data_IF_713186169469
#
_entry.id   IF_713186169469
#
_cell.length_a   1.000
_cell.length_b   1.000
_cell.length_c   1.000
_cell.angle_alpha   90.00
_cell.angle_beta   90.00
_cell.angle_gamma   90.00
#
_symmetry.space_group_name_H-M   'P 1'
#
loop_
_entity.id
_entity.type
_entity.pdbx_description
1 polymer ?
#
# COMPACT_ATOMS: atom_id res chain seq x y z
N UNK A 1 19.90 9.50 2.15
CA UNK A 1 19.46 10.33 1.27
C UNK A 1 19.35 9.84 -0.53
N UNK A 2 20.28 8.74 -0.70
CA UNK A 2 21.28 8.18 -1.86
C UNK A 2 20.04 7.76 -3.01
N UNK A 3 19.03 6.93 -2.22
CA UNK A 3 18.09 5.65 -3.23
C UNK A 3 16.91 6.80 -3.10
N UNK A 4 16.58 7.60 -2.74
CA UNK A 4 14.98 8.28 -3.14
C UNK A 4 15.10 8.66 -5.28
N UNK A 5 14.29 7.88 -5.54
CA UNK A 5 14.01 7.82 -7.09
C UNK A 5 12.55 8.97 -7.19
N UNK A 6 11.91 9.84 -8.29
CA UNK A 6 10.99 10.63 -8.32
C UNK A 6 10.52 10.28 -9.71
N UNK A 7 9.20 10.26 -9.95
CA UNK A 7 8.77 10.48 -11.63
C UNK A 7 7.57 11.53 -11.51
N UNK A 8 7.41 11.79 -12.72
CA UNK A 8 6.15 12.76 -12.33
C UNK A 8 5.48 12.86 -13.27
N UNK A 9 4.26 13.58 -14.20
CA UNK A 9 3.27 13.51 -14.98
C UNK A 9 2.83 14.95 -14.67
N UNK A 10 1.66 15.35 -15.36
CA UNK A 10 0.96 16.43 -15.33
C UNK A 10 -0.27 16.97 -14.28
N UNK A 11 -0.34 15.47 -13.79
CA UNK A 11 -1.42 14.97 -13.13
C UNK A 11 -0.69 14.28 -11.08
N UNK A 12 0.36 14.05 -11.70
CA UNK A 12 1.13 12.81 -10.47
C UNK A 12 2.18 13.49 -10.22
N UNK A 13 2.99 13.16 -9.12
CA UNK A 13 4.33 13.09 -8.70
C UNK A 13 4.72 12.07 -7.35
N UNK A 14 5.50 10.77 -7.48
CA UNK A 14 5.90 10.37 -6.66
C UNK A 14 7.18 10.21 -6.25
N UNK A 15 7.99 9.72 -5.07
CA UNK A 15 9.06 9.89 -4.47
C UNK A 15 9.08 8.51 -4.02
N UNK A 16 9.83 7.66 -4.73
CA UNK A 16 9.86 6.21 -4.00
C UNK A 16 11.15 5.87 -3.72
N UNK A 17 10.90 5.40 -2.66
CA UNK A 17 12.72 4.91 -1.89
C UNK A 17 13.40 3.89 -2.03
N UNK A 18 13.92 3.11 -2.93
CA UNK A 18 14.56 2.42 -3.36
C UNK A 18 15.05 1.40 -2.56
N UNK A 19 15.80 1.88 -1.26
CA UNK A 19 16.26 1.35 0.16
C UNK A 19 15.54 0.37 0.39
N UNK A 20 13.85 0.89 0.82
CA UNK A 20 12.98 -0.01 1.37
C UNK A 20 11.62 -0.45 0.98
N UNK A 21 11.43 0.04 -0.87
CA UNK A 21 10.20 -0.47 -1.62
C UNK A 21 9.04 0.36 -1.14
N UNK A 22 9.54 1.48 -0.29
CA UNK A 22 7.97 2.07 -0.19
C UNK A 22 8.16 3.48 -0.64
N UNK A 23 6.87 4.39 -0.67
CA UNK A 23 6.22 5.39 -1.53
C UNK A 23 6.22 6.28 -0.46
N UNK A 24 7.17 7.01 0.05
CA UNK A 24 6.82 8.06 1.00
C UNK A 24 6.15 9.48 0.58
N UNK A 25 6.36 9.75 -0.62
CA UNK A 25 5.53 11.16 -1.12
C UNK A 25 4.68 10.29 -2.32
N UNK A 26 3.42 10.93 -2.09
CA UNK A 26 2.48 10.66 -3.35
C UNK A 26 1.79 11.66 -3.65
N UNK A 27 1.84 12.55 -4.39
CA UNK A 27 0.63 13.85 -5.05
C UNK A 27 0.38 13.50 -6.07
N UNK A 28 -0.86 14.01 -6.04
CA UNK A 28 -1.81 13.75 -7.43
C UNK A 28 -2.45 15.34 -7.90
N UNK A 29 -2.98 15.57 -8.77
CA UNK A 29 -3.57 16.47 -9.03
C UNK A 29 -5.00 16.35 -10.30
N UNK A 30 -5.90 17.31 -9.44
CA UNK A 30 -7.18 17.38 -10.42
C UNK A 30 -7.74 18.13 -9.96
N UNK A 31 -8.80 19.03 -11.22
CA UNK A 31 -8.95 20.41 -11.40
C UNK A 31 -8.25 21.20 -10.85
N UNK A 32 -7.37 21.69 -10.98
CA UNK A 32 -6.06 22.71 -10.33
C UNK A 32 -5.31 22.38 -9.42
N UNK A 33 -6.21 21.36 -8.44
CA UNK A 33 -5.66 21.18 -7.12
C UNK A 33 -4.72 20.07 -6.33
N UNK A 34 -3.69 20.26 -6.09
CA UNK A 34 -2.69 19.25 -5.15
C UNK A 34 -3.42 17.97 -3.79
N UNK A 35 -3.26 17.12 -3.99
CA UNK A 35 -3.87 16.39 -2.94
C UNK A 35 -2.63 15.28 -2.43
N UNK A 36 -1.73 15.13 -1.21
CA UNK A 36 -1.04 14.26 -0.62
C UNK A 36 -1.97 13.57 0.43
N UNK A 37 -2.24 12.35 -0.13
CA UNK A 37 -3.38 11.48 0.49
C UNK A 37 -2.83 10.69 1.22
N UNK A 38 -0.92 10.13 1.20
CA UNK A 38 -0.46 9.49 1.95
C UNK A 38 0.64 9.41 3.46
N UNK A 39 0.18 9.05 3.90
CA UNK A 39 1.36 9.45 5.34
C UNK A 39 2.47 8.78 5.67
N UNK A 40 3.37 9.67 6.25
CA UNK A 40 5.24 9.70 6.61
C UNK A 40 5.28 9.59 7.88
N UNK A 41 5.64 8.77 8.15
CA UNK A 41 5.90 8.66 10.11
C UNK A 41 6.35 9.55 10.35
N UNK A 42 6.83 10.55 11.25
CA UNK A 42 7.19 11.59 11.97
C UNK A 42 8.55 11.68 12.34
N UNK A 43 9.11 9.93 12.50
CA UNK A 43 10.42 9.49 12.79
C UNK A 43 11.18 8.69 11.46
N UNK A 44 10.68 9.03 10.46
CA UNK A 44 11.28 8.57 8.97
C UNK A 44 12.71 9.01 8.59
N UNK A 45 12.94 10.62 9.01
CA UNK A 45 14.26 10.61 8.89
C UNK A 45 15.40 11.32 10.33
N UNK A 46 14.55 10.42 11.25
CA UNK A 46 15.32 11.06 12.53
C UNK A 46 16.39 9.58 12.48
N UNK A 47 18.04 11.01 12.51
CA UNK A 47 19.25 10.07 12.39
C UNK A 47 18.84 8.74 13.35
N UNK A 48 18.85 9.41 14.39
CA UNK A 48 18.58 7.93 16.15
C UNK A 48 17.97 7.03 15.71
N UNK A 49 16.36 6.97 15.17
CA UNK A 49 15.45 5.72 14.38
C UNK A 49 16.24 5.15 13.55
N UNK A 50 16.98 6.05 12.46
CA UNK A 50 17.54 5.21 11.31
C UNK A 50 19.09 4.67 11.82
N UNK A 51 19.60 5.13 12.82
CA UNK A 51 20.64 4.07 13.46
C UNK A 51 20.61 3.37 14.00
N UNK A 52 19.10 3.08 15.01
CA UNK A 52 18.66 2.08 15.59
C UNK A 52 18.35 0.38 15.13
N UNK A 53 19.70 -0.26 14.26
CA UNK A 53 19.43 -1.55 13.75
C UNK A 53 18.75 -2.60 14.26
N UNK A 54 18.26 -2.36 15.13
CA UNK A 54 17.13 -3.31 15.89
C UNK A 54 15.79 -3.07 15.79
N UNK A 55 15.31 -1.85 15.19
CA UNK A 55 14.41 -1.71 14.82
C UNK A 55 13.70 -2.30 12.86
N UNK A 56 13.09 -2.85 12.83
CA UNK A 56 13.22 -3.32 11.31
C UNK A 56 13.06 -1.75 10.14
N UNK A 57 13.21 -2.22 9.02
CA UNK A 57 13.53 -0.89 8.41
C UNK A 57 11.99 -0.35 8.26
N UNK A 58 11.25 -1.64 7.74
CA UNK A 58 10.12 -0.82 7.55
C UNK A 58 9.33 -0.37 8.28
N UNK A 59 9.74 0.06 9.62
CA UNK A 59 9.47 0.69 10.99
C UNK A 59 10.02 2.03 11.24
N UNK A 60 11.52 1.69 10.87
CA UNK A 60 12.04 2.87 10.91
C UNK A 60 12.12 4.13 9.90
N UNK A 61 11.33 3.55 8.89
CA UNK A 61 11.05 4.07 7.33
C UNK A 61 9.57 4.32 6.67
N UNK A 62 8.80 3.99 7.96
CA UNK A 62 7.37 3.82 8.02
C UNK A 62 6.74 5.05 6.86
N UNK A 63 6.68 4.55 5.93
CA UNK A 63 5.40 5.59 4.72
C UNK A 63 4.83 5.34 4.13
N UNK A 64 4.19 6.38 3.59
CA UNK A 64 3.32 5.82 1.87
C UNK A 64 2.31 4.69 1.61
N UNK A 65 2.68 4.08 0.74
CA UNK A 65 2.49 2.57 0.63
C UNK A 65 3.74 1.74 0.39
N UNK A 66 3.49 0.55 0.84
CA UNK A 66 4.54 -0.58 0.50
C UNK A 66 4.32 -2.33 0.58
N UNK A 67 5.11 -2.62 -0.68
CA UNK A 67 4.12 -4.44 -0.90
C UNK A 67 4.55 -4.80 0.04
N UNK A 68 3.50 -6.18 0.84
CA UNK A 68 4.25 -6.89 1.67
C UNK A 68 4.06 -8.04 1.30
N UNK A 69 5.09 -8.57 1.38
CA UNK A 69 5.43 -9.59 1.36
C UNK A 69 6.44 -10.95 1.64
N UNK A 70 6.34 -12.00 3.04
CA UNK A 70 4.30 -11.86 3.52
C UNK A 70 4.30 -10.99 4.15
N UNK A 71 2.54 -10.88 3.92
CA UNK A 71 2.31 -10.19 4.92
C UNK A 71 1.83 -10.77 6.33
N UNK A 72 1.99 -9.42 7.24
CA UNK A 72 2.17 -8.79 8.83
C UNK A 72 3.77 -10.65 9.25
N UNK A 73 3.20 -11.22 10.01
CA UNK A 73 4.59 -12.06 10.08
C UNK A 73 4.97 -13.34 9.49
N UNK A 74 6.14 -13.42 9.27
CA UNK A 74 6.64 -14.58 8.21
C UNK A 74 7.10 -15.96 9.66
N UNK A 75 6.72 -16.61 8.59
CA UNK A 75 7.11 -18.70 9.75
C UNK A 75 9.52 -18.35 9.79
N UNK A 76 9.97 -17.77 9.45
CA UNK A 76 11.01 -17.84 9.55
C UNK A 76 11.51 -16.52 10.57
N UNK A 77 11.58 -16.36 11.59
CA UNK A 77 11.69 -15.01 12.44
C UNK A 77 12.84 -14.50 12.31
N UNK A 78 13.79 -15.11 11.01
CA UNK A 78 15.09 -13.69 10.42
C UNK A 78 14.18 -12.54 9.53
N UNK A 79 13.01 -13.26 8.99
CA UNK A 79 12.45 -12.37 7.52
C UNK A 79 11.52 -11.37 8.80
N UNK A 80 12.03 -10.13 8.68
CA UNK A 80 11.54 -8.78 9.43
C UNK A 80 9.79 -8.77 9.37
N UNK A 81 8.70 -8.12 9.80
CA UNK A 81 7.20 -7.83 9.95
C UNK A 81 6.92 -7.19 8.40
N UNK A 82 6.21 -7.75 7.48
CA UNK A 82 5.57 -7.54 6.70
C UNK A 82 6.39 -7.83 4.95
N UNK A 83 7.67 -8.50 5.39
CA UNK A 83 8.16 -9.20 4.86
C UNK A 83 9.56 -8.35 4.02
N UNK A 84 9.91 -8.93 3.02
CA UNK A 84 11.38 -8.52 2.38
C UNK A 84 10.94 -7.32 1.53
N UNK A 85 10.17 -7.55 0.96
CA UNK A 85 9.57 -6.44 0.11
C UNK A 85 9.47 -4.93 0.82
N UNK A 86 9.27 -5.22 2.06
CA UNK A 86 8.73 -3.91 2.73
C UNK A 86 10.44 -3.52 3.24
N UNK A 87 11.42 -4.46 3.61
CA UNK A 87 12.63 -4.42 4.10
C UNK A 87 14.01 -4.55 3.56
N UNK A 88 13.85 -4.28 2.09
CA UNK A 88 14.84 -4.59 1.18
C UNK A 88 15.37 -3.54 0.37
N UNK A 89 16.25 -3.40 -0.28
CA UNK A 89 16.88 -2.86 -1.63
C UNK A 89 15.80 -3.33 -2.85
N UNK A 90 15.79 -2.08 -3.86
CA UNK A 90 14.85 -3.00 -4.99
C UNK A 90 15.79 -1.79 -5.64
N UNK A 91 15.94 -2.61 -7.10
CA UNK A 91 17.22 -2.18 -8.07
C UNK A 91 16.46 -1.31 -8.97
N UNK A 92 15.91 -0.52 -8.83
CA UNK A 92 15.68 0.59 -10.52
C UNK A 92 16.01 0.24 -11.82
N UNK A 93 15.59 -0.53 -12.67
CA UNK A 93 15.52 -1.04 -13.75
C UNK A 93 15.30 0.16 -14.99
N UNK A 94 14.27 1.14 -14.97
CA UNK A 94 13.49 1.74 -15.83
C UNK A 94 13.29 2.80 -15.08
N UNK A 95 13.20 4.23 -15.54
CA UNK A 95 12.71 5.34 -14.67
C UNK A 95 12.60 6.45 -15.88
N UNK A 96 11.04 6.93 -16.56
CA UNK A 96 11.19 7.31 -17.32
C UNK A 96 9.93 8.45 -17.22
N UNK A 97 9.36 9.71 -17.55
CA UNK A 97 8.16 10.90 -16.85
C UNK A 97 7.44 9.39 -16.78
N UNK A 98 6.62 9.61 -15.68
CA UNK A 98 5.65 9.07 -14.90
C UNK A 98 5.69 7.47 -14.92
N UNK A 99 6.77 6.99 -15.12
CA UNK A 99 7.25 5.42 -15.21
C UNK A 99 8.54 4.73 -14.68
N UNK A 100 8.35 4.02 -13.47
CA UNK A 100 9.07 3.74 -12.90
C UNK A 100 8.90 1.87 -12.71
N UNK A 101 10.28 1.33 -13.18
CA UNK A 101 10.57 -0.40 -12.75
C UNK A 101 11.52 -0.91 -12.20
N UNK A 102 10.94 -1.65 -10.53
CA UNK A 102 12.30 -1.98 -9.89
C UNK A 102 11.87 -3.44 -9.75
N UNK A 103 13.33 -4.32 -9.41
CA UNK A 103 13.50 -5.69 -9.20
C UNK A 103 13.90 -5.65 -7.58
N UNK A 104 13.29 -6.44 -6.96
CA UNK A 104 13.83 -7.00 -5.78
C UNK A 104 15.18 -7.68 -5.31
N UNK A 105 15.83 -6.99 -4.47
CA UNK A 105 17.51 -7.03 -4.10
C UNK A 105 18.11 -6.66 -4.94
N UNK A 106 19.57 -6.59 -5.12
CA UNK A 106 21.06 -6.25 -5.64
C UNK A 106 21.29 -6.62 -7.03
N UNK A 107 21.36 -8.06 -7.14
CA UNK A 107 21.41 -8.83 -8.38
C UNK A 107 21.04 -8.49 -9.83
N UNK A 108 22.21 -9.44 -10.69
CA UNK A 108 21.86 -8.30 -12.16
C UNK A 108 21.16 -8.91 -12.75
N UNK A 109 20.25 -10.25 -12.53
CA UNK A 109 20.05 -11.36 -13.79
C UNK A 109 18.48 -10.65 -13.26
N UNK A 110 17.88 -10.25 -13.70
CA UNK A 110 16.11 -10.35 -14.19
C UNK A 110 16.19 -8.99 -14.61
N UNK A 111 16.40 -8.98 -16.17
CA UNK A 111 16.11 -8.76 -17.76
C UNK A 111 14.99 -9.39 -18.12
N UNK A 112 13.99 -9.22 -18.79
CA UNK A 112 13.00 -9.74 -19.00
C UNK A 112 11.97 -10.30 -18.54
N UNK A 113 11.38 -9.98 -17.19
CA UNK A 113 10.12 -9.90 -16.77
C UNK A 113 9.24 -9.48 -17.72
N UNK A 114 8.41 -10.06 -18.77
CA UNK A 114 7.37 -9.37 -19.20
C UNK A 114 6.62 -8.57 -18.49
N UNK A 115 6.62 -7.41 -18.75
CA UNK A 115 5.69 -6.31 -17.58
C UNK A 115 4.67 -5.69 -18.59
N UNK A 116 3.35 -5.64 -18.14
CA UNK A 116 2.04 -5.58 -18.96
C UNK A 116 1.87 -4.04 -19.04
N UNK A 117 3.00 -2.85 -18.41
CA UNK A 117 2.34 -1.34 -18.94
C UNK A 117 3.28 -1.42 -19.97
N UNK A 118 2.91 -0.59 -21.16
CA UNK A 118 3.38 -0.28 -22.03
C UNK A 118 3.73 1.50 -21.92
N UNK A 119 5.20 1.53 -22.44
CA UNK A 119 5.74 3.58 -22.09
C UNK A 119 4.62 4.19 -22.50
N UNK A 120 4.04 5.11 -21.74
CA UNK A 120 3.03 6.75 -22.33
C UNK A 120 3.57 6.55 -23.91
N UNK A 121 2.69 6.30 -24.90
CA UNK A 121 3.12 6.75 -26.46
C UNK A 121 3.69 8.23 -26.56
N UNK A 122 4.15 8.53 -26.94
CA UNK A 122 4.84 10.05 -27.05
C UNK A 122 4.27 10.40 -28.58
N UNK A 123 3.48 11.71 -28.02
CA UNK A 123 2.67 12.31 -29.48
C UNK A 123 3.73 13.30 -29.44
N UNK A 124 4.61 13.43 -30.68
CA UNK A 124 4.63 14.77 -31.40
C UNK A 124 5.73 15.92 -30.62
N UNK A 125 6.95 15.89 -31.23
CA UNK A 125 8.13 16.63 -30.55
C UNK A 125 7.87 17.95 -30.56
N UNK A 126 8.07 18.36 -29.78
CA UNK A 126 8.08 19.94 -29.84
C UNK A 126 9.39 20.34 -28.63
N UNK A 127 10.49 20.53 -28.66
CA UNK A 127 12.06 20.70 -28.47
C UNK A 127 11.78 21.81 -27.47
N UNK A 128 11.62 22.33 -26.23
CA UNK A 128 11.97 23.70 -25.38
C UNK A 128 13.40 23.10 -24.77
N UNK A 129 14.23 23.80 -25.08
CA UNK A 129 15.96 23.50 -24.69
C UNK A 129 15.57 23.46 -22.41
N UNK A 130 16.17 22.94 -21.72
CA UNK A 130 16.42 23.15 -20.40
C UNK A 130 18.07 23.55 -20.52
N UNK A 131 18.96 24.55 -19.82
CA UNK A 131 19.91 25.37 -19.11
C UNK A 131 20.79 24.60 -18.86
N UNK A 132 22.10 24.17 -18.64
CA UNK A 132 22.55 23.59 -17.76
C UNK A 132 23.08 23.80 -16.26
N UNK A 133 23.17 23.21 -15.48
CA UNK A 133 23.85 23.57 -14.38
C UNK A 133 25.10 22.85 -13.69
N UNK A 134 25.94 23.13 -13.37
CA UNK A 134 27.06 22.78 -13.68
C UNK A 134 27.73 21.56 -12.16
N UNK A 135 28.27 20.99 -12.91
CA UNK A 135 29.72 19.78 -11.90
C UNK A 135 30.30 20.72 -10.81
N UNK A 136 30.10 19.80 -9.33
CA UNK A 136 31.78 20.18 -8.93
C UNK A 136 31.67 18.69 -7.78
N UNK A 137 33.16 18.24 -7.39
CA UNK A 137 33.98 17.45 -7.22
C UNK A 137 33.40 16.18 -6.37
N UNK A 138 33.95 14.90 -6.47
CA UNK A 138 34.47 14.03 -5.80
C UNK A 138 35.36 14.41 -4.33
N UNK A 139 35.48 13.69 -2.83
CA UNK A 139 36.43 13.80 -2.22
C UNK A 139 37.04 12.04 -2.07
N UNK A 140 37.64 12.20 -1.92
CA UNK A 140 38.55 10.55 -1.66
C UNK A 140 38.92 9.78 -0.51
N UNK A 141 38.81 8.23 -0.68
CA UNK A 141 38.94 7.51 0.44
C UNK A 141 39.77 7.89 1.17
N UNK A 142 40.11 7.65 2.94
CA UNK A 142 40.77 6.48 3.23
C UNK A 142 40.00 5.85 5.02
N UNK A 143 40.47 4.79 5.33
CA UNK A 143 40.98 3.73 6.36
C UNK A 143 40.28 2.89 6.97
N UNK A 144 40.15 2.11 6.49
CA UNK A 144 39.59 0.94 7.54
C UNK A 144 40.42 0.32 8.97
N UNK A 145 39.67 -0.11 10.12
CA UNK A 145 40.04 -0.56 11.09
C UNK A 145 39.22 -1.77 11.55
N UNK A 146 39.40 -2.63 12.21
CA UNK A 146 38.54 -3.81 12.58
C UNK A 146 37.78 -3.73 13.49
N UNK A 147 36.33 -3.72 13.33
CA UNK A 147 35.38 -4.06 14.55
C UNK A 147 34.35 -5.16 14.13
N UNK A 148 34.76 -5.92 14.58
CA UNK A 148 34.17 -7.46 14.12
C UNK A 148 33.06 -7.84 15.19
N UNK A 149 31.39 -7.33 14.91
CA UNK A 149 30.58 -7.81 15.54
C UNK A 149 29.00 -7.51 14.59
N UNK A 150 28.75 -8.59 13.99
CA UNK A 150 27.73 -9.06 13.84
C UNK A 150 27.07 -8.84 12.04
N UNK A 151 26.71 -10.44 11.70
CA UNK A 151 26.53 -10.14 9.95
C UNK A 151 25.13 -9.53 9.50
N UNK A 152 25.02 -8.95 8.52
CA UNK A 152 25.23 -9.12 7.59
C UNK A 152 24.26 -8.34 6.53
N UNK A 153 24.06 -7.05 6.21
CA UNK A 153 23.08 -7.07 4.91
C UNK A 153 22.96 -8.06 3.93
N UNK A 154 21.50 -9.02 4.20
CA UNK A 154 21.40 -10.32 3.67
C UNK A 154 20.77 -9.27 2.21
N UNK A 155 21.09 -9.11 1.10
CA UNK A 155 20.86 -8.91 -0.11
C UNK A 155 19.76 -10.05 -0.76
N UNK A 156 18.65 -9.90 0.03
CA UNK A 156 17.83 -10.63 -0.22
C UNK A 156 16.93 -10.37 -1.97
N UNK A 157 16.95 -11.20 -2.90
CA UNK A 157 17.07 -11.60 -4.24
C UNK A 157 15.55 -12.23 -4.37
N UNK A 158 15.02 -12.73 -3.23
CA UNK A 158 13.90 -13.93 -3.93
C UNK A 158 13.13 -14.12 -2.01
N UNK A 159 11.75 -14.32 -2.52
CA UNK A 159 10.67 -14.12 -1.31
C UNK A 159 10.40 -15.58 -1.54
N UNK A 160 10.62 -16.99 -0.83
CA UNK A 160 9.94 -18.27 -0.87
C UNK A 160 10.11 -18.67 -2.19
N UNK A 161 11.45 -18.19 -2.39
CA UNK A 161 11.99 -18.98 -3.72
C UNK A 161 11.35 -18.02 -5.31
N UNK A 162 10.78 -17.02 -5.18
CA UNK A 162 9.92 -16.14 -5.81
C UNK A 162 10.65 -14.98 -6.33
N UNK A 163 10.55 -14.77 -7.41
CA UNK A 163 11.43 -13.52 -7.77
C UNK A 163 10.33 -12.21 -7.77
N UNK A 164 10.17 -10.94 -7.40
CA UNK A 164 9.57 -10.04 -7.45
C UNK A 164 10.23 -8.71 -8.20
N UNK A 165 9.21 -8.80 -9.13
CA UNK A 165 9.17 -6.98 -9.57
C UNK A 165 8.47 -5.97 -9.47
N UNK A 166 8.23 -4.51 -9.49
CA UNK A 166 7.59 -3.87 -9.48
C UNK A 166 7.58 -2.60 -10.31
N UNK A 167 6.32 -2.48 -11.05
CA UNK A 167 6.24 -0.89 -11.90
C UNK A 167 5.35 -0.27 -10.79
N UNK A 168 5.47 0.95 -10.97
CA UNK A 168 4.56 2.54 -10.71
C UNK A 168 4.52 3.50 -11.99
N UNK A 169 3.23 3.65 -12.04
CA UNK A 169 3.14 4.15 -13.39
C UNK A 169 1.82 5.62 -12.59
N UNK A 170 2.70 6.79 -13.29
CA UNK A 170 1.48 7.50 -13.13
C UNK A 170 0.85 8.17 -14.13
N UNK A 171 -1.01 7.92 -14.05
CA UNK A 171 -1.51 8.41 -15.29
C UNK A 171 -1.14 10.14 -15.84
N UNK A 172 -1.42 10.02 -17.02
CA UNK A 172 -0.86 11.43 -17.63
C UNK A 172 -2.02 12.18 -17.75
N UNK A 173 -3.09 11.83 -17.80
CA UNK A 173 -4.72 12.95 -17.96
C UNK A 173 -5.92 12.64 -16.46
N UNK A 174 -5.35 11.95 -15.28
CA UNK A 174 -6.30 11.68 -14.11
C UNK A 174 -4.80 11.36 -13.32
N UNK A 175 -5.68 11.86 -12.13
CA UNK A 175 -5.00 11.85 -10.57
C UNK A 175 -4.98 10.56 -10.20
N UNK A 176 -4.04 9.59 -11.14
CA UNK A 176 -4.54 8.14 -10.74
C UNK A 176 -2.63 7.63 -10.66
N UNK A 177 -2.25 6.62 -9.55
CA UNK A 177 -1.17 6.11 -9.53
C UNK A 177 -1.78 4.54 -9.78
N UNK A 178 -1.26 3.81 -10.77
CA UNK A 178 -1.12 2.34 -10.88
C UNK A 178 0.21 1.50 -10.77
N UNK A 179 -0.09 0.82 -9.81
CA UNK A 179 0.94 -0.05 -9.11
C UNK A 179 0.71 -1.67 -9.39
N UNK A 180 1.93 -2.68 -9.95
CA UNK A 180 1.67 -3.59 -10.46
C UNK A 180 2.71 -4.46 -9.64
N UNK A 181 2.63 -5.69 -9.74
CA UNK A 181 3.65 -6.59 -8.50
C UNK A 181 3.32 -7.63 -9.39
N UNK A 182 4.61 -8.07 -9.78
CA UNK A 182 5.06 -9.53 -10.52
C UNK A 182 5.78 -10.47 -10.02
N UNK A 183 5.09 -11.35 -9.27
CA UNK A 183 5.40 -12.36 -8.59
C UNK A 183 5.82 -13.45 -9.76
N UNK A 184 7.13 -14.27 -10.08
CA UNK A 184 7.55 -15.37 -10.59
C UNK A 184 7.97 -16.64 -9.64
N UNK A 185 7.64 -17.85 -9.95
CA UNK A 185 8.51 -19.02 -9.39
C UNK A 185 8.25 -19.01 -7.95
N UNK A 186 8.79 -19.71 -7.30
CA UNK A 186 8.89 -20.25 -5.79
C UNK A 186 7.91 -21.05 -5.45
N UNK A 187 7.58 -21.21 -4.11
CA UNK A 187 7.35 -22.61 -3.27
C UNK A 187 6.55 -21.72 -2.42
N UNK A 188 5.04 -22.69 -2.02
CA UNK A 188 4.32 -22.71 -0.74
C UNK A 188 3.50 -21.76 -0.88
N UNK A 189 2.52 -20.95 -0.24
CA UNK A 189 1.58 -19.92 -0.05
C UNK A 189 2.10 -18.32 0.71
N UNK A 190 2.06 -17.19 -0.41
CA UNK A 190 3.05 -16.46 0.57
C UNK A 190 1.56 -15.39 0.44
N UNK A 191 1.30 -15.00 1.13
CA UNK A 191 0.10 -13.50 1.51
C UNK A 191 0.88 -12.31 1.57
N UNK A 192 0.35 -11.61 0.33
CA UNK A 192 0.67 -10.38 0.33
C UNK A 192 -0.42 -9.18 0.33
N UNK A 193 -0.07 -8.13 0.80
CA UNK A 193 -0.81 -6.92 0.55
C UNK A 193 -0.12 -5.44 0.33
N UNK A 194 -0.80 -4.83 -0.34
CA UNK A 194 -0.78 -3.22 -0.61
C UNK A 194 -0.88 -2.55 0.94
N UNK A 195 -0.07 -1.68 1.23
CA UNK A 195 -0.14 -0.84 2.72
C UNK A 195 -0.56 0.39 2.55
N UNK A 196 -1.25 1.35 1.62
CA UNK A 196 -1.16 2.35 1.49
C UNK A 196 -1.89 2.95 3.40
N UNK A 197 -1.09 4.18 3.58
CA UNK A 197 -1.26 4.67 4.84
C UNK A 197 -1.75 6.13 4.55
N UNK A 198 -3.37 6.32 5.15
CA UNK A 198 -4.38 7.80 4.93
C UNK A 198 -4.09 8.26 6.07
N UNK A 199 -3.53 9.43 5.81
CA UNK A 199 -3.65 10.57 6.77
C UNK A 199 -4.91 11.51 7.23
N UNK A 200 -5.28 11.47 8.43
CA UNK A 200 -6.56 12.53 8.32
C UNK A 200 -6.17 13.58 9.83
N UNK A 201 -6.15 14.60 9.03
CA UNK A 201 -6.31 16.06 10.10
C UNK A 201 -6.99 15.92 11.14
N UNK A 202 -8.38 15.37 10.70
CA UNK A 202 -9.41 15.64 11.56
C UNK A 202 -10.47 13.93 11.30
N UNK A 203 -11.92 14.42 10.79
CA UNK A 203 -12.88 13.25 10.54
C UNK A 203 -12.69 13.02 9.44
N UNK A 204 -12.95 11.50 9.17
CA UNK A 204 -13.20 11.04 7.84
C UNK A 204 -13.76 10.12 8.12
N UNK A 205 -14.99 9.69 6.79
CA UNK A 205 -15.78 8.86 6.28
C UNK A 205 -15.60 7.59 4.89
N UNK A 206 -15.53 6.57 5.44
CA UNK A 206 -14.91 5.46 4.80
C UNK A 206 -16.55 4.78 4.21
N UNK A 207 -15.81 4.77 2.97
CA UNK A 207 -17.00 3.31 2.02
C UNK A 207 -16.25 2.63 1.11
N UNK A 208 -17.19 1.70 0.49
CA UNK A 208 -16.51 1.06 0.29
C UNK A 208 -17.20 -0.64 -0.80
N UNK A 209 -17.16 -0.99 -1.75
CA UNK A 209 -17.49 -1.97 -2.40
C UNK A 209 -18.30 -3.06 -1.22
N UNK A 210 -19.57 -3.90 -1.64
CA UNK A 210 -20.01 -4.84 -1.15
C UNK A 210 -18.67 -5.68 -0.51
N UNK A 211 -18.92 -5.45 1.19
CA UNK A 211 -18.51 -6.86 1.56
C UNK A 211 -19.20 -8.16 2.48
N UNK A 212 -19.02 -8.75 2.53
CA UNK A 212 -19.73 -10.25 3.27
C UNK A 212 -19.43 -10.10 4.60
N UNK A 213 -18.40 -9.68 5.20
CA UNK A 213 -17.94 -10.05 6.49
C UNK A 213 -17.10 -8.89 7.01
N UNK A 214 -16.93 -8.53 8.26
CA UNK A 214 -16.30 -8.31 8.99
C UNK A 214 -15.31 -9.00 9.74
N UNK A 215 -13.82 -8.91 9.99
CA UNK A 215 -13.15 -9.73 11.08
C UNK A 215 -12.60 -9.03 12.07
N UNK A 216 -11.90 -9.41 13.27
CA UNK A 216 -11.08 -9.17 13.68
C UNK A 216 -9.84 -9.91 14.43
N UNK A 217 -8.46 -9.75 14.23
CA UNK A 217 -7.94 -10.73 14.89
C UNK A 217 -8.27 -11.49 16.21
N UNK A 218 -7.82 -12.59 16.43
CA UNK A 218 -8.00 -13.76 17.49
C UNK A 218 -7.39 -12.75 19.12
N UNK A 219 -6.56 -11.60 18.48
CA UNK A 219 -5.77 -10.82 19.41
C UNK A 219 -5.47 -9.53 18.96
N UNK A 220 -5.81 -8.28 20.01
CA UNK A 220 -5.59 -6.89 19.18
C UNK A 220 -3.62 -6.73 19.12
N UNK A 221 -3.62 -5.47 18.27
CA UNK A 221 -2.45 -5.32 18.21
C UNK A 221 -1.30 -4.84 18.94
N UNK A 222 -2.07 -4.32 19.93
CA UNK A 222 -1.72 -3.25 21.20
C UNK A 222 -2.77 -3.74 22.00
N UNK A 223 -1.83 -4.71 23.33
CA UNK A 223 -3.21 -5.10 24.42
C UNK A 223 -3.34 -4.05 25.27
N UNK A 224 -5.06 -3.81 25.75
CA UNK A 224 -5.48 -3.10 25.97
C UNK A 224 -5.32 -1.33 25.62
N UNK A 225 -4.77 -1.14 24.15
CA UNK A 225 -5.07 -0.19 23.29
C UNK A 225 -6.38 -0.06 22.39
N UNK A 226 -7.11 -1.28 22.11
CA UNK A 226 -7.73 -1.59 21.01
C UNK A 226 -9.35 -0.71 21.11
N UNK A 227 -9.90 -0.22 20.26
CA UNK A 227 -11.51 0.24 20.44
C UNK A 227 -12.26 -1.04 20.18
N UNK A 228 -12.32 -2.18 19.23
CA UNK A 228 -12.59 -3.47 18.90
C UNK A 228 -12.65 -4.08 19.77
N UNK A 229 -13.73 -5.13 19.44
CA UNK A 229 -13.75 -6.49 20.35
C UNK A 229 -12.96 -7.32 19.56
N UNK A 230 -12.10 -8.27 19.84
CA UNK A 230 -10.93 -9.32 19.62
C UNK A 230 -11.07 -10.44 20.34
N UNK A 231 -11.50 -11.75 19.46
CA UNK A 231 -12.25 -11.65 17.95
C UNK A 231 -13.40 -11.20 17.99
N UNK A 232 -13.74 -11.01 16.80
CA UNK A 232 -15.17 -9.78 16.27
C UNK A 232 -15.72 -10.76 15.04
N UNK A 233 -16.53 -11.25 14.94
CA UNK A 233 -17.51 -10.88 13.23
C UNK A 233 -18.65 -10.23 13.27
N UNK A 234 -18.81 -9.50 12.03
CA UNK A 234 -19.96 -8.83 11.69
C UNK A 234 -19.70 -8.94 10.17
N UNK A 235 -21.59 -8.58 9.91
CA UNK A 235 -22.06 -8.53 8.65
C UNK A 235 -22.18 -7.14 8.31
N UNK A 236 -21.91 -5.92 9.06
CA UNK A 236 -22.59 -4.67 9.16
C UNK A 236 -21.07 -3.68 9.68
N UNK A 237 -20.45 -3.07 8.90
CA UNK A 237 -19.50 -2.00 9.15
C UNK A 237 -20.11 -0.68 10.55
N UNK A 238 -20.70 -0.71 10.08
CA UNK A 238 -21.76 0.39 11.50
C UNK A 238 -22.04 -0.20 12.63
N UNK A 239 -21.82 -1.69 12.98
CA UNK A 239 -22.00 -2.45 13.93
C UNK A 239 -21.21 -3.59 13.72
N UNK A 240 -19.64 -3.43 14.35
CA UNK A 240 -18.85 -4.37 14.84
C UNK A 240 -18.43 -3.99 16.35
N UNK A 241 -18.15 -5.32 16.76
CA UNK A 241 -18.79 -5.32 18.44
C UNK A 241 -17.09 -4.76 19.03
N UNK A 242 -17.42 -3.91 20.07
CA UNK A 242 -16.70 -3.59 20.63
C UNK A 242 -16.11 -3.41 22.29
N UNK A 243 -15.11 -3.35 22.46
CA UNK A 243 -14.23 -4.13 23.77
C UNK A 243 -15.06 -3.54 25.02
N UNK A 244 -15.92 -2.33 24.88
CA UNK A 244 -16.71 -1.92 26.03
C UNK A 244 -17.89 -2.90 26.01
N UNK A 245 -18.26 -3.45 25.17
CA UNK A 245 -19.54 -4.21 25.02
C UNK A 245 -20.59 -3.52 24.00
N UNK A 246 -20.17 -2.59 23.49
CA UNK A 246 -21.01 -1.51 22.45
C UNK A 246 -20.55 -2.38 20.93
N UNK A 247 -20.86 -1.18 20.54
CA UNK A 247 -20.39 -1.15 18.61
C UNK A 247 -20.19 0.05 17.92
N UNK A 248 -19.15 -0.18 17.44
CA UNK A 248 -18.04 1.13 16.45
C UNK A 248 -18.67 1.12 15.29
N UNK A 249 -18.83 2.29 14.72
CA UNK A 249 -19.02 1.99 13.52
C UNK A 249 -17.89 2.44 12.45
N UNK A 250 -17.33 1.52 12.06
CA UNK A 250 -15.94 1.65 11.16
C UNK A 250 -16.14 2.80 9.93
N UNK A 251 -17.36 3.13 9.28
CA UNK A 251 -17.11 4.22 8.43
C UNK A 251 -17.33 5.36 8.82
N UNK A 252 -17.12 5.69 9.86
CA UNK A 252 -16.88 7.13 10.86
C UNK A 252 -15.46 6.96 11.48
N UNK A 253 -14.12 7.73 11.40
CA UNK A 253 -13.14 7.98 12.04
C UNK A 253 -12.78 9.44 12.36
N UNK A 254 -12.57 9.32 13.78
CA UNK A 254 -11.63 8.07 14.16
C UNK A 254 -12.34 7.20 15.10
N UNK A 255 -11.99 5.98 15.08
CA UNK A 255 -12.85 5.29 15.85
C UNK A 255 -12.92 5.35 17.17
N UNK A 256 -11.28 5.79 17.89
CA UNK A 256 -11.07 6.37 19.28
C UNK A 256 -9.96 7.23 19.58
N UNK A 257 -9.62 7.23 20.70
CA UNK A 257 -8.55 7.54 21.07
C UNK A 257 -7.29 7.40 21.49
N UNK A 258 -6.38 7.49 20.96
CA UNK A 258 -5.40 6.65 21.80
C UNK A 258 -4.85 5.44 21.70
N UNK A 259 -5.61 4.83 20.28
CA UNK A 259 -6.14 3.40 20.11
C UNK A 259 -5.04 2.33 18.72
N UNK A 260 -4.60 1.95 19.09
CA UNK A 260 -4.63 0.57 17.86
C UNK A 260 -5.44 -0.66 17.51
N UNK A 261 -5.90 -0.33 16.24
CA UNK A 261 -7.28 -1.54 16.05
C UNK A 261 -6.79 -2.15 14.97
N UNK A 262 -7.19 -3.62 14.72
CA UNK A 262 -7.36 -3.87 13.12
C UNK A 262 -8.29 -4.46 12.47
N UNK A 263 -9.16 -4.60 11.64
CA UNK A 263 -10.13 -5.43 10.81
C UNK A 263 -9.73 -5.71 9.35
N UNK A 264 -10.68 -6.83 9.20
CA UNK A 264 -10.12 -7.46 8.02
C UNK A 264 -11.62 -7.18 7.33
N UNK A 265 -12.12 -6.70 5.86
CA UNK A 265 -13.14 -6.55 5.32
C UNK A 265 -13.22 -7.52 4.25
N UNK A 266 -13.87 -8.59 4.22
CA UNK A 266 -13.52 -9.68 3.27
C UNK A 266 -15.02 -9.45 2.14
N UNK A 267 -14.70 -9.50 0.72
CA UNK A 267 -14.98 -9.36 -0.34
C UNK A 267 -16.50 -9.96 -0.56
N UNK A 268 -17.30 -9.19 -0.87
CA UNK A 268 -18.74 -10.14 -1.34
C UNK A 268 -18.49 -11.07 -2.69
N UNK A 269 -18.43 -10.30 -3.73
CA UNK A 269 -17.79 -11.08 -5.10
C UNK A 269 -16.93 -10.74 -5.43
N UNK A 270 -16.30 -11.78 -6.20
CA UNK A 270 -15.01 -11.72 -7.10
C UNK A 270 -14.71 -11.14 -8.52
N UNK A 271 -16.33 -10.63 -8.88
CA UNK A 271 -16.92 -9.78 -10.17
C UNK A 271 -16.53 -8.34 -10.13
N UNK A 272 -16.34 -7.72 -11.15
CA UNK A 272 -16.22 -6.32 -10.98
C UNK A 272 -14.63 -5.82 -10.69
N UNK A 273 -14.91 -5.05 -9.58
CA UNK A 273 -13.85 -3.77 -8.75
C UNK A 273 -14.04 -4.01 -7.53
N UNK A 274 -12.89 -4.27 -6.99
CA UNK A 274 -13.06 -3.80 -5.39
C UNK A 274 -12.36 -2.60 -5.36
N UNK A 275 -13.40 -1.89 -4.52
CA UNK A 275 -12.80 -0.58 -3.71
C UNK A 275 -13.33 0.03 -2.67
N UNK A 276 -12.20 1.13 -2.37
CA UNK A 276 -12.53 1.36 -0.67
C UNK A 276 -12.09 2.73 -1.37
N UNK A 277 -12.89 3.84 -0.49
CA UNK A 277 -12.46 5.17 -0.18
C UNK A 277 -13.10 6.25 0.58
N UNK A 278 -12.13 7.49 1.05
CA UNK A 278 -12.24 7.81 2.14
C UNK A 278 -12.51 9.42 1.96
N UNK A 279 -13.30 10.29 2.03
CA UNK A 279 -13.87 11.34 2.22
C UNK A 279 -13.04 11.95 3.38
N UNK A 280 -11.83 12.67 3.41
CA UNK A 280 -11.31 13.45 4.19
C UNK A 280 -11.88 15.17 4.35
N UNK A 281 -12.48 14.60 5.62
CA UNK A 281 -13.38 16.21 6.01
C UNK A 281 -12.39 17.31 6.01
N UNK A 282 -11.42 16.86 6.90
CA UNK A 282 -10.64 18.66 6.77
C UNK A 282 -9.78 18.57 5.52
N UNK A 283 -9.65 18.09 5.14
CA UNK A 283 -8.79 18.34 3.30
C UNK A 283 -9.76 18.53 2.05
N UNK A 284 -11.33 18.03 2.65
CA UNK A 284 -11.90 18.02 1.16
C UNK A 284 -11.62 17.86 0.18
N UNK A 285 -10.90 16.24 0.49
CA UNK A 285 -10.88 15.83 -0.90
C UNK A 285 -11.42 13.95 -0.49
N UNK A 286 -11.27 13.29 -1.59
CA UNK A 286 -11.44 11.75 -1.55
C UNK A 286 -10.38 11.41 -2.30
N UNK A 287 -9.80 9.99 -1.61
CA UNK A 287 -8.85 9.32 -1.43
C UNK A 287 -9.35 7.64 -1.93
N UNK A 288 -8.98 7.35 -2.78
CA UNK A 288 -10.03 5.92 -3.22
C UNK A 288 -8.90 5.04 -3.50
N UNK A 289 -9.17 3.73 -4.11
CA UNK A 289 -8.04 2.76 -4.08
C UNK A 289 -9.01 1.46 -4.53
N UNK A 290 -8.61 0.55 -5.92
CA UNK A 290 -9.49 -0.07 -6.55
C UNK A 290 -8.22 -1.57 -7.01
N UNK A 291 -9.32 -2.53 -6.54
CA UNK A 291 -8.32 -3.80 -6.79
C UNK A 291 -9.11 -4.58 -7.86
N UNK A 292 -8.53 -5.91 -8.22
CA UNK A 292 -9.14 -6.80 -8.05
C UNK A 292 -9.47 -7.82 -7.40
N UNK A 293 -10.55 -8.05 -6.56
CA UNK A 293 -11.34 -8.76 -5.97
C UNK A 293 -11.21 -10.23 -5.78
N UNK A 294 -10.67 -10.90 -6.92
CA UNK A 294 -10.91 -12.36 -7.00
C UNK A 294 -8.61 -12.33 -6.78
N UNK A 295 -7.96 -11.31 -6.73
CA UNK A 295 -6.98 -11.81 -6.71
C UNK A 295 -6.17 -11.26 -5.09
N UNK A 296 -7.09 -9.83 -4.78
CA UNK A 296 -7.17 -9.31 -3.39
C UNK A 296 -8.33 -9.49 -2.63
N UNK A 297 -8.40 -10.60 -2.32
CA UNK A 297 -10.23 -10.34 -2.31
C UNK A 297 -10.63 -10.22 -0.39
N UNK A 298 -9.61 -9.39 0.20
CA UNK A 298 -9.63 -8.92 1.76
C UNK A 298 -8.99 -7.08 1.13
N UNK A 299 -10.01 -6.30 2.30
CA UNK A 299 -10.03 -4.55 2.62
C UNK A 299 -9.53 -4.85 3.92
N UNK A 300 -8.12 -4.67 4.71
CA UNK A 300 -7.44 -4.50 5.77
C UNK A 300 -7.87 -2.85 6.28
N UNK A 301 -8.51 -2.84 7.52
CA UNK A 301 -8.20 -1.50 8.18
C UNK A 301 -7.48 -1.19 9.35
N UNK A 302 -6.48 -1.07 8.84
CA UNK A 302 -5.14 -0.81 10.54
C UNK A 302 -5.39 0.75 10.85
N UNK A 303 -6.29 1.08 12.11
CA UNK A 303 -6.31 2.35 13.01
C UNK A 303 -5.22 2.17 13.62
N UNK A 304 -4.16 3.67 13.51
CA UNK A 304 -3.55 3.64 14.63
C UNK A 304 -3.45 5.35 14.60
N UNK A 305 -3.87 5.59 16.07
CA UNK A 305 -3.98 6.41 16.77
C UNK A 305 -3.49 7.34 17.84
N UNK A 306 -1.94 6.82 17.78
CA UNK A 306 -1.27 7.24 19.47
C UNK A 306 -1.11 6.66 20.21
N UNK A 307 -1.75 5.25 19.65
CA UNK A 307 -2.03 4.24 20.39
C UNK A 307 -0.29 3.30 21.34
N UNK A 308 0.82 3.11 19.97
CA UNK A 308 1.56 2.69 20.94
C UNK A 308 3.04 3.60 21.23
N UNK A 309 2.74 3.25 23.24
CA UNK A 309 3.67 4.15 23.68
C UNK A 309 5.34 3.84 23.48
N UNK A 310 5.89 2.88 22.92
CA UNK A 310 7.15 2.32 22.40
C UNK A 310 7.88 3.29 21.55
N UNK A 311 9.05 2.85 21.63
CA UNK A 311 9.85 4.02 20.23
C UNK A 311 10.15 2.71 19.00
N UNK A 312 9.61 3.54 17.69
CA UNK A 312 9.76 4.56 17.34
C UNK A 312 8.48 5.75 18.10
N UNK A 313 7.00 4.76 17.91
CA UNK A 313 6.00 5.19 18.04
C UNK A 313 5.77 6.50 18.74
N UNK A 314 6.19 6.50 20.04
CA UNK A 314 6.44 7.37 21.40
C UNK A 314 5.15 7.87 21.24
N UNK A 315 3.59 6.94 20.83
CA UNK A 315 2.54 8.29 20.51
C UNK A 315 2.43 9.23 20.05
N UNK A 316 3.14 8.88 18.29
CA UNK A 316 3.41 10.30 17.94
C UNK A 316 3.07 9.97 16.40
N UNK A 317 2.49 8.77 16.53
CA UNK A 317 1.75 8.58 14.57
C UNK A 317 0.08 8.17 15.37
N UNK A 318 -0.57 9.59 14.89
CA UNK A 318 -1.74 10.27 15.01
C UNK A 318 -2.62 10.37 13.69
N UNK A 319 -3.95 9.80 13.87
CA UNK A 319 -4.54 10.14 13.05
C UNK A 319 -4.62 9.00 11.62
N UNK A 320 -4.10 7.96 11.52
CA UNK A 320 -3.78 7.42 10.46
C UNK A 320 -4.33 6.31 10.35
N UNK A 321 -4.87 5.90 9.19
CA UNK A 321 -5.46 4.22 8.96
C UNK A 321 -5.18 3.76 7.55
N UNK A 322 -4.06 2.80 7.87
CA UNK A 322 -4.25 1.76 6.40
C UNK A 322 -4.91 1.32 5.74
N UNK A 323 -5.25 1.56 4.75
CA UNK A 323 -6.68 0.32 3.75
C UNK A 323 -5.46 -0.41 2.83
N UNK A 324 -5.54 -1.47 3.75
CA UNK A 324 -4.59 -2.22 3.02
C UNK A 324 -5.48 -3.92 1.74
N UNK A 325 -4.95 -3.77 0.63
CA UNK A 325 -5.71 -4.37 0.10
C UNK A 325 -4.81 -5.55 -0.51
N UNK A 326 -5.34 -7.04 0.13
CA UNK A 326 -4.57 -8.16 0.36
C UNK A 326 -5.32 -9.60 -0.33
N UNK A 327 -4.04 -10.00 -0.29
CA UNK A 327 -4.60 -11.76 0.25
C UNK A 327 -3.63 -12.96 1.20
N UNK A 328 -4.43 -12.94 2.40
CA UNK A 328 -3.25 -13.00 3.39
C UNK A 328 -4.72 -13.56 4.72
N UNK A 329 -4.18 -14.01 5.76
CA UNK A 329 -4.96 -14.33 6.77
C UNK A 329 -4.97 -13.16 8.01
N UNK A 330 -4.96 -11.95 7.60
CA UNK A 330 -4.93 -11.19 8.18
C UNK A 330 -3.88 -11.00 8.98
N UNK A 331 -4.11 -10.80 10.48
CA UNK A 331 -2.70 -10.65 11.48
C UNK A 331 -2.17 -11.82 11.59
N UNK A 332 -2.66 -13.30 11.38
CA UNK A 332 -2.22 -14.78 11.86
C UNK A 332 -1.46 -14.88 10.69
N UNK A 333 -0.73 -14.32 9.65
CA UNK A 333 0.97 -13.93 9.09
C UNK A 333 0.69 -15.34 7.82
N UNK A 334 1.94 -16.07 7.51
CA UNK A 334 2.30 -16.50 6.50
C UNK A 334 1.79 -18.05 7.18
N UNK A 335 1.93 -18.29 8.61
CA UNK A 335 2.16 -19.74 8.97
C UNK A 335 0.86 -19.96 9.13
N UNK A 336 -0.54 -19.28 9.14
CA UNK A 336 -1.92 -19.15 8.80
C UNK A 336 -2.84 -19.44 7.20
N UNK A 337 -1.61 -18.62 6.32
CA UNK A 337 -1.48 -18.87 4.78
C UNK A 337 -1.62 -20.35 4.59
N UNK A 338 -3.14 -20.48 3.15
CA UNK A 338 -3.55 -21.52 3.13
C UNK A 338 -3.98 -23.07 4.02
N UNK A 339 -4.01 -22.38 5.62
CA UNK A 339 -4.65 -23.17 6.55
C UNK A 339 -6.01 -22.98 6.23
N UNK A 340 -6.33 -23.79 7.53
CA UNK A 340 -8.24 -23.28 8.46
C UNK A 340 -8.26 -21.95 8.63
N UNK A 341 -8.25 -21.21 8.47
CA UNK A 341 -7.88 -19.65 9.12
C UNK A 341 -9.83 -18.99 9.02
N UNK A 342 -10.10 -17.99 9.80
CA UNK A 342 -11.29 -17.37 10.00
C UNK A 342 -11.29 -16.13 8.64
N UNK A 343 -10.35 -16.02 7.85
CA UNK A 343 -10.61 -15.02 6.63
C UNK A 343 -10.85 -16.09 5.21
N UNK A 344 -10.13 -17.83 5.38
CA UNK A 344 -10.39 -18.88 4.64
C UNK A 344 -11.82 -19.59 4.64
N UNK A 345 -12.33 -19.43 5.93
CA UNK A 345 -14.01 -19.60 6.68
C UNK A 345 -14.45 -18.69 5.72
N UNK A 346 -14.66 -17.45 5.52
CA UNK A 346 -15.16 -16.35 4.90
C UNK A 346 -15.60 -16.87 2.97
N UNK A 347 -14.69 -18.41 2.51
CA UNK A 347 -14.71 -18.82 1.40
C UNK A 347 -14.05 -17.69 0.02
N UNK A 348 -12.51 -17.29 0.64
CA UNK A 348 -11.74 -16.27 -0.09
C UNK A 348 -10.19 -17.07 0.37
N UNK A 349 -9.52 -17.05 -0.75
CA UNK A 349 -8.16 -16.88 -0.52
C UNK A 349 -7.27 -16.87 0.70
N UNK A 350 -6.09 -17.21 1.30
CA UNK A 350 -5.03 -16.33 2.12
C UNK A 350 -4.25 -16.29 2.02
N UNK A 351 -3.72 -16.37 0.81
CA UNK A 351 -2.30 -16.08 0.04
C UNK A 351 -1.96 -16.56 -1.70
N UNK A 352 -1.22 -16.57 -2.36
CA UNK A 352 -1.03 -17.00 -3.33
C UNK A 352 -0.40 -17.89 -3.76
N UNK A 353 -0.66 -18.96 -3.97
CA UNK A 353 -0.23 -20.47 -4.41
C UNK A 353 0.76 -20.18 -4.95
N UNK A 354 2.50 -20.31 -4.53
CA UNK A 354 3.16 -19.66 -5.44
C UNK A 354 3.53 -21.93 -6.08
N UNK A 355 4.68 -21.77 -7.69
CA UNK A 355 4.93 -23.02 -8.22
C UNK A 355 5.84 -22.69 -9.32
N UNK A 356 6.96 -23.61 -9.21
CA UNK A 356 7.96 -23.34 -10.30
C UNK A 356 7.27 -22.79 -11.63
N UNK A 357 7.71 -21.62 -12.50
CA UNK A 357 7.18 -21.40 -13.66
C UNK A 357 5.63 -20.67 -13.23
N UNK A 358 4.99 -20.68 -12.56
CA UNK A 358 4.02 -19.91 -11.77
C UNK A 358 3.88 -18.48 -12.21
N UNK A 359 3.48 -17.42 -12.30
CA UNK A 359 3.19 -15.90 -12.81
C UNK A 359 2.07 -15.40 -12.20
N UNK A 360 2.09 -14.59 -10.74
CA UNK A 360 1.21 -14.07 -10.39
C UNK A 360 1.66 -12.45 -10.74
N UNK A 361 0.16 -12.12 -10.93
CA UNK A 361 0.45 -9.90 -11.43
C UNK A 361 -0.44 -9.58 -10.35
N UNK A 362 -0.65 -8.83 -9.17
CA UNK A 362 -1.05 -8.12 -8.12
C UNK A 362 -1.10 -6.35 -8.53
N UNK A 363 -2.09 -5.96 -8.48
CA UNK A 363 -2.65 -5.05 -9.05
C UNK A 363 -3.44 -3.77 -8.28
N UNK A 364 -2.85 -2.75 -8.29
CA UNK A 364 -3.54 -1.87 -7.16
C UNK A 364 -3.30 -0.50 -7.41
N UNK A 365 -4.42 0.40 -7.76
CA UNK A 365 -4.67 2.21 -8.10
C UNK A 365 -4.94 3.02 -6.95
N UNK A 366 -4.39 3.77 -6.54
CA UNK A 366 -4.49 5.00 -5.62
C UNK A 366 -5.07 6.31 -6.45
N UNK A 367 -6.15 6.71 -6.12
CA UNK A 367 -6.49 8.01 -6.88
C UNK A 367 -6.98 8.91 -5.75
N UNK A 368 -6.92 9.99 -5.88
CA UNK A 368 -7.47 10.94 -5.35
C UNK A 368 -7.80 12.70 -6.13
N UNK A 369 -8.85 13.09 -5.45
CA UNK A 369 -9.65 13.89 -6.11
C UNK A 369 -10.01 14.78 -5.02
N UNK A 370 -10.03 16.59 -5.24
CA UNK A 370 -10.79 17.16 -4.29
C UNK A 370 -12.26 17.15 -3.97
N UNK A 371 -12.80 17.14 -3.48
CA UNK A 371 -14.36 16.39 -2.69
C UNK A 371 -15.60 17.25 -3.75
N UNK A 372 -16.15 17.16 -4.70
CA UNK A 372 -17.47 17.79 -5.21
C UNK A 372 -18.37 18.40 -4.58
N UNK A 373 -18.91 19.66 -4.83
CA UNK A 373 -19.52 20.64 -3.45
C UNK A 373 -20.81 19.42 -3.25
N UNK A 374 -20.81 19.91 -2.24
CA UNK A 374 -22.05 19.27 -1.40
C UNK A 374 -22.07 17.69 -1.30
N UNK A 375 -21.46 16.50 -1.80
CA UNK A 375 -21.09 15.56 -1.72
C UNK A 375 -20.74 15.11 0.03
N UNK A 376 -21.82 14.10 0.67
CA UNK A 376 -21.45 13.35 1.81
C UNK A 376 -21.39 12.19 1.58
N UNK A 377 -21.32 11.73 0.83
CA UNK A 377 -20.96 10.43 0.85
C UNK A 377 -20.80 9.23 -0.93
N UNK A 378 -20.14 8.22 -0.66
CA UNK A 378 -19.77 7.39 -2.36
C UNK A 378 -20.52 6.32 -2.27
N UNK A 379 -21.15 6.08 -3.11
CA UNK A 379 -22.63 5.63 -3.61
C UNK A 379 -21.96 4.06 -4.16
N UNK A 380 -21.15 4.42 -5.10
CA UNK A 380 -20.23 3.69 -6.19
C UNK A 380 -18.78 4.41 -7.03
N UNK A 381 -18.45 3.35 -7.12
CA UNK A 381 -17.02 3.57 -8.11
C UNK A 381 -16.98 2.24 -8.92
N UNK A 382 -17.33 2.82 -10.36
CA UNK A 382 -17.82 1.93 -11.32
C UNK A 382 -16.66 2.18 -12.83
N UNK A 383 -16.15 1.10 -13.71
CA UNK A 383 -15.93 1.59 -14.88
C UNK A 383 -16.68 1.02 -15.89
N UNK A 384 -16.63 1.74 -17.33
CA UNK A 384 -17.17 1.75 -18.55
C UNK A 384 -16.27 2.20 -19.52
N UNK A 385 -15.73 0.81 -19.68
CA UNK A 385 -14.22 1.43 -20.67
C UNK A 385 -13.22 1.86 -20.30
N UNK A 386 -12.45 2.91 -20.55
CA UNK A 386 -11.96 3.72 -20.48
C UNK A 386 -12.15 4.74 -19.43
N UNK A 387 -13.18 4.60 -18.44
CA UNK A 387 -13.49 5.61 -17.96
C UNK A 387 -14.30 5.10 -16.67
N UNK A 388 -13.72 5.47 -15.58
CA UNK A 388 -13.75 5.45 -13.98
C UNK A 388 -14.78 6.77 -13.59
N UNK A 389 -15.84 6.20 -13.20
CA UNK A 389 -16.87 6.64 -12.61
C UNK A 389 -16.77 6.78 -11.15
N UNK A 390 -16.93 7.89 -10.41
CA UNK A 390 -17.51 7.93 -8.68
C UNK A 390 -18.97 8.45 -8.94
N UNK A 391 -19.68 7.96 -8.15
CA UNK A 391 -20.90 8.75 -7.67
C UNK A 391 -21.29 8.39 -6.19
N UNK A 392 -21.79 9.78 -5.76
CA UNK A 392 -22.65 9.66 -4.51
C UNK A 392 -24.11 9.48 -4.81
N UNK A 393 -25.03 9.47 -3.33
CA UNK A 393 -26.03 8.85 -3.41
C UNK A 393 -27.33 9.58 -3.87
N UNK A 394 -26.93 10.72 -4.34
CA UNK A 394 -28.12 11.75 -5.12
C UNK A 394 -27.28 11.76 -6.32
N UNK A 395 -27.04 10.90 -6.75
CA UNK A 395 -26.53 10.97 -8.65
C UNK A 395 -26.10 11.60 -9.22
N UNK A 396 -25.14 12.41 -8.95
CA UNK A 396 -23.98 12.98 -8.81
C UNK A 396 -22.61 11.97 -8.91
N UNK A 397 -21.95 12.81 -10.50
CA UNK A 397 -21.11 11.79 -10.70
C UNK A 397 -19.70 12.66 -11.03
N UNK A 398 -18.55 12.19 -10.81
CA UNK A 398 -17.41 12.37 -11.05
C UNK A 398 -16.73 11.63 -12.13
N UNK A 399 -16.27 12.01 -13.58
CA UNK A 399 -15.72 10.82 -14.17
C UNK A 399 -14.21 11.43 -14.57
N UNK A 400 -13.60 10.48 -14.62
CA UNK A 400 -11.92 10.09 -14.74
C UNK A 400 -11.30 9.74 -15.90
N UNK A 401 -10.76 9.82 -16.84
CA UNK A 401 -9.46 8.84 -17.83
C UNK A 401 -9.04 7.41 -16.82
N UNK A 402 -9.11 6.39 -17.36
CA UNK A 402 -9.19 5.40 -16.55
C UNK A 402 -8.18 3.81 -17.96
N UNK A 403 -7.45 3.11 -16.77
CA UNK A 403 -7.23 1.91 -18.20
C UNK A 403 -7.83 0.95 -18.09
N UNK A 404 -9.14 0.34 -18.93
CA UNK A 404 -9.82 -0.52 -18.67
C UNK A 404 -9.34 -1.98 -18.64
N UNK A 405 -7.97 -2.45 -18.82
CA UNK A 405 -7.47 -3.23 -19.01
C UNK A 405 -6.39 -3.74 -17.41
N UNK A 406 -6.35 -2.62 -16.70
CA UNK A 406 -5.57 -2.48 -16.09
C UNK A 406 -5.43 -3.43 -14.56
N UNK A 407 -6.71 -3.69 -14.07
CA UNK A 407 -6.90 -4.25 -13.02
C UNK A 407 -7.29 -6.11 -13.68
N UNK A 408 -7.27 -6.40 -14.69
CA UNK A 408 -8.44 -7.73 -14.98
C UNK A 408 -7.44 -8.33 -16.25
N UNK A 409 -6.83 -7.46 -16.80
CA UNK A 409 -5.81 -7.78 -17.85
C UNK A 409 -6.38 -7.71 -19.08
N UNK A 410 -6.42 -8.25 -20.28
CA UNK A 410 -7.10 -7.88 -21.35
C UNK A 410 -8.03 -9.65 -21.79
N UNK A 411 -8.78 -9.57 -21.55
CA UNK A 411 -9.97 -11.11 -21.79
C UNK A 411 -9.40 -11.33 -23.09
#
# INVERSE_FOLDING_TARGET
>A
MRDLVSIETAHGALTFDAAAGNIPKLRLRWAGRWIEPLHAAPWRDEPEVQADTRLPLVDRRLAGDFFCAPFAGAVDPNVPPHGWTANSAWRVTEQERGLLRAVLGAAAELADLPLTLPSPRSRGEGMLEAEAVPHLPSPRERGEGPGRGMRGDAHVTTVLGATIAKILALAEDAPLLYQEHVIESGNGILPVAHHPMVHLTGTGRFFTSRKRAVLTPDRPLEPGRGRLAYPARSTDLTRVAAADGGTVDLTRWPIGTRNEDFAVLVEAVPEGIGWSAVIREAEDDIVFFLKDPAVLPITMLWFSNGGRDHAPWNGRHVGVVGVEDGCAPGLAGEAAAGQPNPIAAEGVASGLALAEGRRHVVRHVTGAVPRPAGWTGIADISTAGDRLTISDGAGQRLELPWRRDFLKGRD
#
